data_IF_726846882338
#
_entry.id   IF_726846882338
#
_cell.length_a   1.000
_cell.length_b   1.000
_cell.length_c   1.000
_cell.angle_alpha   90.00
_cell.angle_beta   90.00
_cell.angle_gamma   90.00
#
_symmetry.space_group_name_H-M   'P 1'
#
loop_
_entity.id
_entity.type
_entity.pdbx_description
1 polymer ?
#
# COMPACT_ATOMS: atom_id res chain seq x y z
N UNK A 1 -25.24 -14.88 15.30
CA UNK A 1 -25.22 -14.04 17.29
C UNK A 1 -25.19 -12.48 16.68
N UNK A 2 -26.28 -11.71 17.44
CA UNK A 2 -26.02 -10.64 17.44
C UNK A 2 -24.76 -9.96 17.78
N UNK A 3 -23.78 -9.02 17.07
CA UNK A 3 -22.87 -8.23 17.57
C UNK A 3 -22.47 -7.56 18.88
N UNK A 4 -21.91 -7.73 19.54
CA UNK A 4 -22.09 -6.47 20.59
C UNK A 4 -21.33 -5.49 20.49
N UNK A 5 -21.34 -4.20 20.01
CA UNK A 5 -20.83 -3.02 19.94
C UNK A 5 -20.52 -2.36 20.46
N UNK A 6 -21.26 -2.01 21.67
CA UNK A 6 -20.95 -1.61 22.96
C UNK A 6 -19.70 -2.13 23.28
N UNK A 7 -18.97 -2.93 22.99
CA UNK A 7 -17.69 -3.74 23.54
C UNK A 7 -16.39 -3.73 22.39
N UNK A 8 -16.99 -3.08 21.49
CA UNK A 8 -15.54 -2.89 20.04
C UNK A 8 -15.42 -1.61 19.71
N UNK A 9 -14.34 -0.89 19.48
CA UNK A 9 -14.03 -0.07 19.60
C UNK A 9 -13.50 0.52 17.76
N UNK A 10 -13.17 1.79 17.51
CA UNK A 10 -12.71 2.02 16.30
C UNK A 10 -11.68 3.30 16.50
N UNK A 11 -11.15 4.18 15.75
CA UNK A 11 -10.03 4.69 15.91
C UNK A 11 -10.63 5.86 16.97
N UNK A 12 -11.91 6.13 16.83
CA UNK A 12 -12.40 7.33 17.69
C UNK A 12 -12.81 7.00 18.96
N UNK A 13 -12.78 5.59 19.43
CA UNK A 13 -13.89 5.59 20.42
C UNK A 13 -14.61 4.13 20.65
N UNK A 14 -15.44 3.74 21.78
CA UNK A 14 -16.70 2.84 21.01
C UNK A 14 -17.20 2.86 19.94
N UNK A 15 -17.43 1.57 19.32
CA UNK A 15 -18.32 2.03 17.47
C UNK A 15 -19.85 1.54 18.13
N UNK A 16 -20.15 2.37 18.96
CA UNK A 16 -21.72 2.13 19.11
C UNK A 16 -23.05 3.12 17.77
N UNK A 17 -22.20 4.09 17.53
CA UNK A 17 -22.47 4.66 16.02
C UNK A 17 -22.30 3.78 14.93
N UNK A 18 -21.39 2.69 14.77
CA UNK A 18 -21.02 1.98 13.56
C UNK A 18 -22.23 1.06 12.70
N UNK A 19 -23.08 0.74 13.66
CA UNK A 19 -24.58 -0.30 13.33
C UNK A 19 -25.30 0.70 12.64
N UNK A 20 -25.78 1.93 12.81
CA UNK A 20 -26.30 2.88 12.12
C UNK A 20 -25.73 3.02 10.75
N UNK A 21 -24.56 3.97 10.62
CA UNK A 21 -23.63 3.53 9.57
C UNK A 21 -24.23 2.23 8.54
N UNK A 22 -23.92 1.10 9.32
CA UNK A 22 -24.10 -0.21 8.61
C UNK A 22 -25.26 -0.22 7.94
N UNK A 23 -26.52 -0.17 8.52
CA UNK A 23 -27.79 0.06 8.13
C UNK A 23 -28.31 1.04 7.63
N UNK A 24 -27.42 2.18 7.35
CA UNK A 24 -27.28 3.19 6.09
C UNK A 24 -27.01 3.02 4.79
N UNK A 25 -26.26 1.84 4.84
CA UNK A 25 -25.42 1.21 3.42
C UNK A 25 -26.59 0.16 2.61
N UNK A 26 -27.33 -0.15 3.12
CA UNK A 26 -28.76 -0.70 2.20
C UNK A 26 -30.02 0.21 2.09
N UNK A 27 -30.46 0.78 3.10
CA UNK A 27 -31.60 1.56 3.43
C UNK A 27 -31.72 2.93 3.28
N UNK A 28 -30.13 3.69 3.39
CA UNK A 28 -29.92 4.96 3.55
C UNK A 28 -29.97 5.64 2.04
N UNK A 29 -30.67 7.24 2.33
CA UNK A 29 -30.38 7.87 0.85
C UNK A 29 -28.46 7.75 0.40
N UNK A 30 -28.51 8.54 -0.72
CA UNK A 30 -27.02 8.96 -1.62
C UNK A 30 -26.11 9.87 0.34
N UNK A 31 -26.85 10.66 0.75
CA UNK A 31 -25.63 10.96 1.85
C UNK A 31 -25.69 10.21 2.41
N UNK A 32 -26.47 9.80 3.26
CA UNK A 32 -26.24 8.45 4.26
C UNK A 32 -25.64 7.40 4.22
N UNK A 33 -25.51 6.77 2.65
CA UNK A 33 -24.54 6.07 2.31
C UNK A 33 -23.21 6.57 2.02
N UNK A 34 -23.19 7.64 1.66
CA UNK A 34 -21.47 8.49 1.41
C UNK A 34 -21.34 8.92 3.02
N UNK A 35 -21.93 9.03 3.90
CA UNK A 35 -21.64 9.42 5.56
C UNK A 35 -21.41 7.82 6.30
N UNK A 36 -21.94 6.47 5.53
CA UNK A 36 -21.26 5.23 5.94
C UNK A 36 -20.17 4.73 5.80
N UNK A 37 -19.79 5.05 3.97
CA UNK A 37 -18.52 5.00 3.67
C UNK A 37 -17.61 5.66 4.46
N UNK A 38 -17.77 7.20 4.41
CA UNK A 38 -16.76 7.87 4.94
C UNK A 38 -16.46 7.08 6.75
N UNK A 39 -17.59 6.83 7.28
CA UNK A 39 -17.31 6.42 8.27
C UNK A 39 -16.34 5.03 8.67
N UNK A 40 -16.81 4.30 7.29
CA UNK A 40 -16.00 2.90 7.00
C UNK A 40 -14.76 3.65 7.45
N UNK A 41 -14.06 4.05 6.23
CA UNK A 41 -12.70 4.56 6.02
C UNK A 41 -12.14 5.31 7.15
N UNK A 42 -12.47 6.50 7.47
CA UNK A 42 -12.53 7.12 8.42
C UNK A 42 -11.91 6.90 10.31
N UNK A 43 -12.79 6.19 10.49
CA UNK A 43 -13.03 5.46 11.83
C UNK A 43 -12.79 4.15 12.17
N UNK A 44 -13.54 3.35 11.16
CA UNK A 44 -13.44 1.91 11.51
C UNK A 44 -11.90 0.98 10.82
N UNK A 45 -11.57 1.48 9.57
CA UNK A 45 -10.21 1.15 8.98
C UNK A 45 -9.16 2.21 9.14
N UNK A 46 -9.00 3.01 10.29
CA UNK A 46 -8.64 4.42 10.02
C UNK A 46 -6.86 4.30 9.46
N UNK A 47 -6.49 4.51 8.18
CA UNK A 47 -5.47 4.52 8.00
C UNK A 47 -4.65 3.58 7.74
N UNK A 48 -6.05 2.36 7.22
CA UNK A 48 -5.09 1.14 7.14
C UNK A 48 -4.82 0.43 8.42
N UNK A 49 -5.46 0.94 9.77
CA UNK A 49 -5.11 0.89 11.19
C UNK A 49 -6.39 -0.24 11.59
N UNK A 50 -6.42 -1.12 11.72
CA UNK A 50 -7.75 -2.06 12.20
C UNK A 50 -7.66 -1.98 13.55
N UNK A 51 -8.75 -2.07 13.70
CA UNK A 51 -9.37 -2.03 15.64
C UNK A 51 -10.60 -3.07 15.48
N UNK A 52 -11.28 -3.55 16.87
CA UNK A 52 -11.91 -4.93 17.13
C UNK A 52 -13.12 -4.37 16.50
N UNK A 53 -13.75 -3.16 16.02
CA UNK A 53 -14.69 -3.18 15.17
C UNK A 53 -14.78 -3.60 13.84
N UNK A 54 -13.26 -3.58 13.07
CA UNK A 54 -12.79 -4.10 11.68
C UNK A 54 -13.55 -5.29 11.10
N UNK A 55 -13.15 -6.02 11.74
CA UNK A 55 -13.82 -7.79 11.16
C UNK A 55 -15.62 -8.07 11.41
N UNK A 56 -16.04 -7.21 12.38
CA UNK A 56 -17.65 -7.49 12.13
C UNK A 56 -18.36 -6.19 11.18
N UNK A 57 -17.71 -5.11 10.93
CA UNK A 57 -17.90 -4.19 9.71
C UNK A 57 -17.79 -5.24 8.41
N UNK A 58 -16.36 -5.85 8.42
CA UNK A 58 -15.94 -6.84 6.88
C UNK A 58 -17.15 -7.64 6.97
N UNK A 59 -17.44 -8.67 7.83
CA UNK A 59 -18.67 -9.45 8.08
C UNK A 59 -20.09 -8.92 7.79
N UNK A 60 -20.38 -7.68 8.11
CA UNK A 60 -21.70 -7.39 7.81
C UNK A 60 -21.67 -6.18 6.53
N UNK A 61 -20.49 -5.90 5.66
CA UNK A 61 -20.11 -5.55 4.34
C UNK A 61 -20.07 -7.02 3.50
N UNK A 62 -19.69 -8.20 3.56
CA UNK A 62 -19.76 -9.31 2.76
C UNK A 62 -21.13 -9.91 2.95
N UNK A 63 -22.27 -9.91 3.68
CA UNK A 63 -23.55 -9.70 4.04
C UNK A 63 -24.36 -8.64 3.34
N UNK A 64 -23.89 -8.18 3.24
CA UNK A 64 -24.56 -6.85 2.32
C UNK A 64 -24.48 -7.82 1.03
N UNK A 65 -23.28 -8.02 0.34
CA UNK A 65 -22.91 -8.06 -0.92
C UNK A 65 -23.58 -9.94 -0.81
N UNK A 66 -23.27 -10.66 -0.35
CA UNK A 66 -24.10 -11.98 -0.30
C UNK A 66 -25.74 -11.99 0.08
N UNK A 67 -26.32 -10.72 0.12
CA UNK A 67 -27.68 -10.97 0.30
C UNK A 67 -28.30 -9.59 -1.01
N UNK A 68 -26.94 -9.65 -1.77
CA UNK A 68 -27.59 -8.85 -3.01
C UNK A 68 -28.41 -7.26 -2.24
N UNK A 69 -28.00 -6.83 -1.09
CA UNK A 69 -29.01 -5.58 -0.64
C UNK A 69 -27.66 -4.60 -0.76
N UNK A 70 -26.54 -4.39 -1.24
CA UNK A 70 -25.63 -3.26 -1.63
C UNK A 70 -26.18 -2.67 -2.66
N UNK A 71 -26.89 -1.50 -2.17
CA UNK A 71 -27.25 -0.36 -3.70
C UNK A 71 -25.72 -0.19 -4.65
N UNK A 72 -26.12 0.25 -6.24
CA UNK A 72 -25.25 0.29 -7.00
C UNK A 72 -23.81 0.75 -6.46
N UNK A 73 -24.46 2.86 -6.22
CA UNK A 73 -23.21 3.65 -6.03
C UNK A 73 -22.70 3.18 -4.29
N UNK A 74 -22.34 2.04 -4.38
CA UNK A 74 -21.79 1.01 -2.80
C UNK A 74 -21.19 0.54 -2.69
N UNK A 75 -21.52 -0.07 -4.65
CA UNK A 75 -20.57 -2.03 -4.48
C UNK A 75 -18.70 -1.08 -4.65
N UNK A 76 -18.34 -0.51 -5.83
CA UNK A 76 -16.68 -0.54 -6.07
C UNK A 76 -16.33 0.42 -4.10
N UNK A 77 -16.80 0.98 -3.57
CA UNK A 77 -16.13 1.53 -2.27
C UNK A 77 -16.20 0.41 -1.44
N UNK A 78 -17.59 -0.30 -1.38
CA UNK A 78 -17.29 -1.36 -0.20
C UNK A 78 -16.44 -2.32 -0.42
N UNK A 79 -16.06 -2.50 -1.99
CA UNK A 79 -15.12 -3.94 -2.56
C UNK A 79 -13.69 -3.50 -1.85
N UNK A 80 -13.18 -1.93 -2.11
CA UNK A 80 -12.63 -1.03 -1.99
C UNK A 80 -11.87 -1.32 -0.39
N UNK A 81 -12.81 -1.17 0.59
CA UNK A 81 -13.00 -1.60 2.03
C UNK A 81 -12.42 -2.81 2.04
N UNK A 82 -12.83 -4.04 1.83
CA UNK A 82 -12.67 -5.42 2.01
C UNK A 82 -11.26 -5.32 1.41
N UNK A 83 -10.58 -4.83 0.03
CA UNK A 83 -9.52 -4.95 -0.42
C UNK A 83 -8.52 -4.43 0.91
N UNK A 84 -8.41 -2.84 1.20
CA UNK A 84 -7.51 -2.30 2.10
C UNK A 84 -7.82 -3.68 3.05
N UNK A 85 -8.74 -3.83 4.04
CA UNK A 85 -8.74 -4.66 5.45
C UNK A 85 -7.71 -6.02 5.37
N UNK A 86 -7.56 -6.42 3.55
CA UNK A 86 -6.80 -7.10 3.25
C UNK A 86 -5.48 -7.31 3.35
N UNK A 87 -5.18 -5.90 3.37
CA UNK A 87 -4.08 -5.22 3.03
C UNK A 87 -3.75 -4.97 4.02
N UNK A 88 -4.19 -4.40 5.21
CA UNK A 88 -4.01 -4.24 6.94
C UNK A 88 -3.44 -5.90 7.39
N UNK A 89 -4.31 -7.15 6.82
CA UNK A 89 -4.22 -8.31 7.88
C UNK A 89 -2.84 -8.39 6.88
N UNK A 90 -2.36 -8.26 5.33
CA UNK A 90 -0.68 -8.73 5.06
C UNK A 90 0.37 -7.68 5.70
N UNK A 91 -0.02 -6.32 5.87
CA UNK A 91 0.85 -5.56 5.76
C UNK A 91 1.31 -5.56 7.62
N UNK A 92 0.15 -5.91 8.46
CA UNK A 92 0.66 -5.60 9.57
C UNK A 92 1.11 -6.69 10.41
N UNK A 93 0.85 -7.81 9.29
CA UNK A 93 0.99 -9.78 10.21
C UNK A 93 2.40 -9.61 11.08
N UNK A 94 3.23 -9.28 10.55
CA UNK A 94 4.53 -8.93 11.94
C UNK A 94 4.65 -8.30 12.96
N UNK A 95 3.43 -7.42 13.42
CA UNK A 95 3.03 -6.59 14.17
C UNK A 95 2.57 -6.44 15.79
N UNK A 96 3.30 -6.86 16.18
CA UNK A 96 2.60 -7.23 17.82
C UNK A 96 1.59 -7.09 18.57
N UNK A 97 1.56 -5.28 18.40
CA UNK A 97 0.26 -4.25 18.72
C UNK A 97 -1.18 -4.79 17.82
N UNK A 98 -0.84 -5.37 16.91
CA UNK A 98 -2.37 -5.79 16.20
C UNK A 98 -2.42 -7.40 16.36
N UNK A 99 -1.41 -8.29 16.47
CA UNK A 99 -1.42 -9.78 17.27
C UNK A 99 -2.79 -10.34 17.46
N UNK A 100 -3.34 -9.33 18.23
CA UNK A 100 -4.51 -9.75 19.26
C UNK A 100 -5.78 -10.05 18.09
N UNK A 101 -5.87 -8.66 16.97
CA UNK A 101 -7.16 -8.41 16.48
C UNK A 101 -7.22 -9.01 14.89
N UNK A 102 -6.07 -8.91 14.53
CA UNK A 102 -5.65 -9.88 12.96
C UNK A 102 -5.83 -10.98 12.62
N UNK A 103 -6.27 -11.81 13.39
CA UNK A 103 -6.83 -13.59 13.41
C UNK A 103 -8.31 -13.79 12.78
N UNK A 104 -8.82 -12.50 13.93
CA UNK A 104 -10.42 -12.37 13.52
C UNK A 104 -10.61 -11.79 11.99
N UNK A 105 -9.52 -10.80 11.94
CA UNK A 105 -9.73 -9.71 10.30
C UNK A 105 -9.86 -10.85 9.82
N UNK A 106 -8.63 -11.77 9.47
CA UNK A 106 -8.12 -12.23 8.36
C UNK A 106 -9.24 -13.64 8.55
N UNK A 107 -9.94 -13.92 8.87
CA UNK A 107 -10.81 -15.20 9.41
C UNK A 107 -12.11 -13.91 8.62
N UNK A 108 -12.21 -13.27 8.86
CA UNK A 108 -13.61 -12.30 7.73
C UNK A 108 -13.25 -11.69 6.68
N UNK A 109 -12.33 -11.63 5.85
CA UNK A 109 -11.39 -10.99 4.60
C UNK A 109 -11.64 -12.16 4.04
N UNK A 110 -11.09 -13.37 4.56
CA UNK A 110 -10.94 -14.61 4.17
C UNK A 110 -12.71 -14.91 3.67
N UNK A 111 -13.56 -14.91 4.26
CA UNK A 111 -15.24 -15.31 3.93
C UNK A 111 -15.88 -14.38 3.40
N UNK A 112 -15.27 -13.05 2.85
CA UNK A 112 -15.86 -12.42 2.10
C UNK A 112 -14.75 -12.58 0.50
N UNK A 113 -13.82 -13.15 0.14
CA UNK A 113 -13.32 -14.06 -1.16
C UNK A 113 -14.44 -14.44 -2.07
N UNK A 114 -15.13 -15.59 -1.46
CA UNK A 114 -15.93 -16.06 -2.82
C UNK A 114 -17.22 -15.02 -3.22
N UNK A 115 -17.63 -13.90 -2.38
CA UNK A 115 -18.23 -13.11 -2.74
C UNK A 115 -18.03 -11.90 -3.44
N UNK A 116 -16.81 -11.48 -3.51
CA UNK A 116 -15.83 -10.40 -3.90
C UNK A 116 -15.65 -11.09 -5.57
N UNK A 117 -15.27 -12.60 -5.13
CA UNK A 117 -14.47 -13.21 -6.93
C UNK A 117 -16.66 -13.24 -7.59
N UNK A 118 -17.67 -13.91 -7.28
CA UNK A 118 -18.72 -13.17 -8.12
C UNK A 118 -18.78 -12.37 -8.13
N UNK A 119 -18.77 -11.03 -7.90
CA UNK A 119 -18.51 -9.66 -8.44
C UNK A 119 -17.95 -9.71 -9.49
N UNK A 120 -16.24 -10.10 -9.22
CA UNK A 120 -15.42 -9.57 -10.46
C UNK A 120 -15.76 -10.71 -12.13
N UNK A 121 -16.64 -11.90 -11.59
CA UNK A 121 -16.93 -12.69 -12.70
C UNK A 121 -18.26 -12.09 -13.62
N UNK A 122 -19.00 -11.41 -12.48
CA UNK A 122 -19.94 -10.41 -12.97
C UNK A 122 -19.84 -8.58 -13.47
N UNK A 123 -18.41 -8.64 -13.57
CA UNK A 123 -18.36 -7.32 -13.68
C UNK A 123 -18.12 -6.88 -15.61
N UNK A 124 -18.84 -5.97 -15.78
CA UNK A 124 -18.43 -4.87 -16.58
C UNK A 124 -16.98 -4.81 -16.89
N UNK A 125 -16.57 -4.58 -18.26
CA UNK A 125 -15.26 -4.46 -18.52
C UNK A 125 -14.65 -3.31 -18.11
N UNK A 126 -14.98 -1.89 -17.73
CA UNK A 126 -14.39 -0.72 -17.79
C UNK A 126 -14.23 -1.08 -16.10
N UNK A 127 -15.07 -1.66 -15.13
CA UNK A 127 -14.84 -2.17 -13.64
C UNK A 127 -13.91 -3.30 -13.20
N UNK A 128 -13.59 -4.73 -14.23
CA UNK A 128 -13.19 -5.26 -14.14
C UNK A 128 -11.63 -5.25 -13.15
N UNK A 129 -11.04 -4.28 -13.72
CA UNK A 129 -9.56 -4.15 -13.49
C UNK A 129 -9.24 -3.43 -12.04
N UNK A 130 -10.47 -2.69 -11.56
CA UNK A 130 -10.45 -1.91 -9.85
C UNK A 130 -11.10 -3.24 -8.80
N UNK A 131 -11.78 -4.58 -9.01
CA UNK A 131 -12.02 -5.20 -8.83
C UNK A 131 -11.17 -6.77 -8.85
N UNK A 132 -10.79 -6.31 -9.76
CA UNK A 132 -9.61 -7.48 -9.76
C UNK A 132 -8.46 -7.03 -9.04
N UNK A 133 -8.04 -5.48 -8.53
CA UNK A 133 -6.97 -5.04 -7.99
C UNK A 133 -7.46 -5.42 -6.36
N UNK A 134 -8.30 -5.26 -5.76
CA UNK A 134 -9.02 -5.41 -4.58
C UNK A 134 -9.21 -6.98 -4.05
N UNK A 135 -9.52 -8.01 -5.16
CA UNK A 135 -9.73 -9.22 -4.96
C UNK A 135 -8.60 -9.84 -5.02
N UNK A 136 -6.94 -9.09 -5.39
CA UNK A 136 -6.00 -9.77 -5.69
C UNK A 136 -5.61 -9.65 -4.20
N UNK A 137 -5.81 -8.65 -3.64
CA UNK A 137 -5.11 -7.59 -2.66
C UNK A 137 -5.98 -9.08 -0.97
N UNK A 138 -7.21 -9.19 -1.25
CA UNK A 138 -7.93 -10.48 -0.64
C UNK A 138 -6.98 -11.75 -0.78
N UNK A 139 -6.63 -12.42 -1.86
CA UNK A 139 -6.08 -13.46 -2.50
C UNK A 139 -4.45 -13.25 -1.53
N UNK A 140 -3.35 -12.24 -1.57
CA UNK A 140 -2.51 -12.12 -1.15
C UNK A 140 -2.44 -12.85 0.37
N UNK A 141 -3.31 -12.98 1.25
CA UNK A 141 -3.54 -13.50 2.26
C UNK A 141 -3.03 -14.43 2.59
N UNK A 142 -2.27 -15.51 3.71
CA UNK A 142 -1.63 -16.91 3.89
C UNK A 142 -2.69 -17.92 3.69
N UNK A 143 -4.08 -17.90 4.03
CA UNK A 143 -5.19 -18.77 3.75
C UNK A 143 -5.97 -18.46 2.63
N UNK A 144 -5.66 -18.26 1.61
CA UNK A 144 -6.17 -17.82 0.50
C UNK A 144 -4.83 -18.33 -0.47
N UNK A 145 -3.74 -18.61 -0.09
CA UNK A 145 -3.04 -19.48 -1.26
C UNK A 145 -3.50 -20.83 -2.29
N UNK A 146 -4.19 -21.52 -2.18
CA UNK A 146 -5.09 -22.24 -2.85
C UNK A 146 -5.62 -21.78 -3.69
N UNK A 147 -5.91 -20.68 -3.67
CA UNK A 147 -6.68 -19.60 -4.50
C UNK A 147 -6.58 -18.78 -5.52
N UNK A 148 -4.96 -18.82 -5.57
CA UNK A 148 -4.04 -17.86 -6.41
C UNK A 148 -3.98 -18.32 -7.36
N UNK A 149 -3.86 -19.49 -8.39
CA UNK A 149 -3.65 -20.27 -9.82
C UNK A 149 -4.98 -20.17 -10.33
N UNK A 150 -6.11 -20.29 -9.43
CA UNK A 150 -7.18 -20.28 -10.11
C UNK A 150 -7.80 -18.73 -10.12
N UNK A 151 -7.50 -17.65 -9.49
CA UNK A 151 -7.72 -16.50 -9.68
C UNK A 151 -6.43 -15.71 -10.93
N UNK A 152 -5.17 -16.49 -10.77
CA UNK A 152 -4.45 -16.00 -12.25
C UNK A 152 -4.97 -16.05 -13.63
N UNK A 153 -5.57 -17.28 -13.68
CA UNK A 153 -6.01 -17.88 -14.78
C UNK A 153 -7.63 -16.90 -15.17
N UNK A 154 -8.42 -16.18 -14.18
CA UNK A 154 -9.28 -15.37 -14.62
C UNK A 154 -9.06 -14.19 -14.90
N UNK A 155 -7.59 -13.36 -13.98
CA UNK A 155 -7.19 -12.26 -13.96
C UNK A 155 -6.19 -12.48 -15.54
N UNK A 156 -5.72 -13.56 -16.36
CA UNK A 156 -5.04 -13.63 -17.39
C UNK A 156 -6.35 -12.78 -18.66
N UNK A 157 -7.40 -13.72 -18.17
CA UNK A 157 -8.47 -13.54 -19.32
C UNK A 157 -8.78 -12.41 -19.61
N UNK A 158 -9.26 -11.82 -18.12
CA UNK A 158 -9.76 -10.62 -18.11
C UNK A 158 -8.75 -9.55 -18.89
N UNK A 159 -7.07 -9.89 -18.34
CA UNK A 159 -6.17 -8.79 -18.73
C UNK A 159 -5.96 -8.72 -20.90
N UNK A 160 -6.67 -9.93 -21.68
CA UNK A 160 -6.72 -9.95 -22.84
C UNK A 160 -7.77 -9.12 -23.38
N UNK A 161 -8.87 -9.62 -22.49
CA UNK A 161 -10.45 -9.03 -23.03
C UNK A 161 -10.68 -7.67 -22.88
N UNK A 162 -10.34 -7.20 -21.34
CA UNK A 162 -10.36 -5.81 -20.84
C UNK A 162 -9.82 -4.32 -21.15
N UNK A 163 -10.85 -3.48 -20.42
CA UNK A 163 -10.30 -2.08 -20.54
C UNK A 163 -9.57 -2.04 -19.26
N UNK A 164 -7.85 -1.21 -20.14
CA UNK A 164 -7.16 -0.65 -18.65
C UNK A 164 -5.57 -0.34 -19.13
N UNK A 165 -4.82 0.08 -18.33
CA UNK A 165 -3.15 -0.47 -18.56
C UNK A 165 -2.87 -1.78 -18.33
N UNK A 166 -2.07 -2.33 -19.35
CA UNK A 166 -1.31 -3.85 -19.16
C UNK A 166 -0.29 -3.68 -18.20
N UNK A 167 0.26 -2.80 -17.51
CA UNK A 167 0.59 -2.59 -16.50
C UNK A 167 0.22 -3.22 -15.14
N UNK A 168 -1.14 -2.53 -14.97
CA UNK A 168 -1.97 -3.11 -14.12
C UNK A 168 -2.16 -4.44 -13.60
N UNK A 169 -2.13 -4.81 -15.19
CA UNK A 169 -2.98 -6.27 -14.91
C UNK A 169 -1.72 -7.30 -14.37
N UNK A 170 -0.49 -6.60 -15.08
CA UNK A 170 0.91 -7.46 -14.81
C UNK A 170 1.07 -6.95 -13.31
N UNK A 171 0.90 -6.03 -12.70
CA UNK A 171 1.18 -6.08 -11.31
C UNK A 171 0.39 -7.16 -10.91
N UNK A 172 -1.10 -7.16 -10.72
CA UNK A 172 -2.09 -8.09 -10.59
C UNK A 172 -1.73 -9.65 -10.56
N UNK A 173 -1.45 -10.00 -11.75
CA UNK A 173 -0.40 -11.04 -12.21
C UNK A 173 0.59 -11.54 -11.08
N UNK A 174 1.64 -10.92 -11.01
CA UNK A 174 2.88 -10.68 -10.04
C UNK A 174 2.77 -10.65 -8.93
N UNK A 175 1.19 -10.13 -7.89
CA UNK A 175 1.11 -10.57 -7.13
C UNK A 175 0.43 -11.79 -6.55
N UNK A 176 -0.46 -13.00 -7.42
CA UNK A 176 -0.23 -13.72 -7.60
C UNK A 176 0.61 -15.11 -7.81
N UNK A 177 1.59 -14.10 -8.32
CA UNK A 177 3.01 -15.44 -8.15
C UNK A 177 3.19 -15.91 -9.73
N UNK A 178 2.36 -15.43 -11.01
CA UNK A 178 2.70 -15.84 -12.05
C UNK A 178 4.19 -15.93 -12.61
N UNK A 179 4.52 -16.54 -13.27
CA UNK A 179 6.18 -16.18 -13.65
C UNK A 179 5.97 -15.38 -15.41
N UNK A 180 6.57 -14.03 -15.18
CA UNK A 180 6.28 -13.19 -15.76
C UNK A 180 6.92 -12.20 -16.38
N UNK A 181 8.68 -13.12 -16.62
CA UNK A 181 9.64 -12.56 -16.89
C UNK A 181 10.07 -12.53 -18.05
N UNK A 182 9.06 -13.09 -19.23
CA UNK A 182 8.91 -12.90 -21.04
C UNK A 182 8.61 -11.79 -21.15
N UNK A 183 8.10 -10.42 -20.32
CA UNK A 183 7.50 -9.60 -20.46
C UNK A 183 8.68 -8.03 -20.13
N UNK A 184 9.54 -9.20 -19.76
CA UNK A 184 11.10 -7.72 -19.22
C UNK A 184 11.17 -7.31 -20.48
N UNK A 185 11.46 -7.63 -21.46
CA UNK A 185 11.26 -6.69 -22.90
C UNK A 185 10.47 -6.24 -23.64
N UNK A 186 9.00 -6.15 -23.05
CA UNK A 186 7.72 -5.55 -23.37
C UNK A 186 8.60 -3.79 -23.92
N UNK A 187 7.75 -3.50 -25.04
CA UNK A 187 7.98 -1.87 -25.31
C UNK A 187 7.44 -0.84 -24.54
N UNK A 188 6.98 -1.15 -23.50
CA UNK A 188 6.02 -0.25 -22.54
C UNK A 188 7.14 -0.03 -21.04
N UNK A 189 7.80 0.81 -21.02
CA UNK A 189 8.42 0.78 -19.08
C UNK A 189 7.53 0.50 -18.41
N UNK A 190 6.28 0.87 -18.11
CA UNK A 190 5.19 0.58 -16.90
C UNK A 190 5.50 -0.89 -16.77
N UNK A 191 5.09 -1.38 -17.69
CA UNK A 191 5.08 -3.11 -17.98
C UNK A 191 6.06 -3.25 -17.57
N UNK A 192 7.49 -3.40 -18.35
CA UNK A 192 8.58 -3.84 -17.68
C UNK A 192 8.97 -4.01 -16.20
N UNK A 193 8.68 -2.76 -15.51
CA UNK A 193 8.76 -2.56 -14.39
C UNK A 193 7.65 -3.21 -13.55
N UNK A 194 6.41 -3.31 -13.68
CA UNK A 194 5.31 -4.16 -13.02
C UNK A 194 6.02 -5.37 -12.82
N UNK A 195 6.89 -6.12 -13.87
CA UNK A 195 7.29 -7.48 -14.09
C UNK A 195 8.36 -7.59 -13.29
N UNK A 196 9.41 -6.64 -13.84
CA UNK A 196 10.75 -6.50 -12.44
C UNK A 196 10.35 -6.32 -11.09
N UNK A 197 9.60 -5.59 -10.43
CA UNK A 197 8.60 -5.95 -9.07
C UNK A 197 8.90 -6.96 -8.97
N UNK A 198 7.45 -7.68 -9.66
CA UNK A 198 6.92 -9.24 -9.65
C UNK A 198 8.50 -10.13 -9.18
N UNK A 199 9.65 -10.16 -9.93
CA UNK A 199 11.03 -11.04 -10.01
C UNK A 199 11.88 -10.26 -9.62
N UNK A 200 12.06 -9.50 -8.35
CA UNK A 200 13.11 -9.05 -7.95
C UNK A 200 14.37 -9.80 -7.79
N UNK A 201 14.34 -11.05 -7.86
CA UNK A 201 15.41 -12.52 -7.91
C UNK A 201 16.29 -12.49 -8.78
N UNK A 202 15.07 -11.82 -10.14
CA UNK A 202 16.14 -11.89 -11.37
C UNK A 202 17.40 -10.73 -11.44
N UNK A 203 18.25 -11.19 -12.50
CA UNK A 203 19.05 -10.16 -12.69
C UNK A 203 19.23 -8.98 -13.24
N UNK A 204 18.07 -9.09 -14.30
CA UNK A 204 17.54 -7.95 -15.37
C UNK A 204 16.39 -7.30 -14.52
N UNK A 205 15.28 -7.86 -13.62
CA UNK A 205 14.36 -7.30 -12.76
C UNK A 205 15.41 -5.78 -11.87
N UNK A 206 16.59 -6.63 -11.47
CA UNK A 206 17.37 -5.89 -9.97
C UNK A 206 17.74 -4.69 -11.32
N UNK A 207 18.56 -4.87 -12.46
CA UNK A 207 18.96 -3.73 -13.04
C UNK A 207 18.10 -3.24 -13.83
N UNK A 208 16.56 -3.36 -14.10
CA UNK A 208 15.22 -2.35 -14.13
C UNK A 208 15.27 -1.28 -13.25
N UNK A 209 14.77 -1.73 -11.84
CA UNK A 209 14.21 -1.40 -11.07
C UNK A 209 15.39 -0.22 -10.23
N UNK A 210 16.74 -0.58 -10.20
CA UNK A 210 17.77 0.34 -9.69
C UNK A 210 17.99 1.41 -10.68
N UNK A 211 17.95 1.27 -12.39
CA UNK A 211 17.82 2.09 -12.82
C UNK A 211 16.83 3.26 -13.08
N UNK A 212 15.62 2.66 -12.38
CA UNK A 212 14.53 3.34 -12.64
C UNK A 212 13.97 4.04 -11.74
N UNK A 213 14.91 4.14 -10.55
CA UNK A 213 15.08 4.95 -9.23
C UNK A 213 15.48 6.38 -9.55
N UNK A 214 16.33 6.23 -10.50
CA UNK A 214 16.63 7.93 -11.00
C UNK A 214 15.91 8.72 -11.30
N UNK A 215 14.91 7.83 -12.39
CA UNK A 215 13.74 8.83 -13.20
C UNK A 215 12.26 8.98 -12.25
N UNK A 216 11.43 10.22 -12.89
CA UNK A 216 10.11 9.58 -11.99
C UNK A 216 9.59 8.37 -12.68
N UNK A 217 8.78 7.75 -11.63
CA UNK A 217 8.07 6.84 -11.95
C UNK A 217 7.11 7.12 -13.05
N UNK A 218 7.18 5.85 -13.99
CA UNK A 218 6.05 6.07 -15.18
C UNK A 218 4.39 6.31 -14.72
N UNK A 219 3.66 6.78 -15.38
CA UNK A 219 1.85 6.71 -14.98
C UNK A 219 1.47 5.30 -14.45
N UNK A 220 0.77 5.50 -13.56
CA UNK A 220 0.17 4.04 -12.54
C UNK A 220 1.50 3.35 -11.85
N UNK A 221 2.45 4.02 -11.62
CA UNK A 221 3.62 3.05 -10.48
C UNK A 221 3.80 4.34 -9.22
N UNK A 222 3.96 3.81 -8.26
CA UNK A 222 4.24 4.95 -7.09
C UNK A 222 5.79 4.77 -6.96
N UNK A 223 6.51 5.68 -6.55
CA UNK A 223 7.97 6.36 -6.11
C UNK A 223 7.86 5.53 -5.22
N UNK A 224 7.02 5.09 -4.09
CA UNK A 224 7.37 4.81 -2.52
C UNK A 224 7.64 3.33 -2.95
N UNK A 225 6.79 2.58 -4.16
CA UNK A 225 7.12 1.03 -4.65
C UNK A 225 8.79 0.63 -4.91
N UNK A 226 8.98 1.47 -5.71
CA UNK A 226 10.32 1.70 -6.71
C UNK A 226 11.57 1.93 -5.44
N UNK A 227 11.37 2.79 -4.60
CA UNK A 227 12.28 2.78 -3.27
C UNK A 227 12.15 1.79 -3.09
N UNK A 228 11.18 0.90 -1.80
CA UNK A 228 11.19 -0.09 -1.30
C UNK A 228 11.78 -1.42 -2.12
N UNK A 229 11.32 -1.99 -3.27
CA UNK A 229 12.19 -2.90 -3.90
C UNK A 229 13.72 -2.66 -4.32
N UNK A 230 14.14 -1.18 -4.07
CA UNK A 230 15.45 -1.21 -4.55
C UNK A 230 16.51 -1.24 -3.12
N UNK A 231 15.98 -0.51 -2.17
CA UNK A 231 16.23 -1.33 -0.87
C UNK A 231 16.62 -2.55 -0.55
N UNK A 232 15.25 -3.33 -0.63
CA UNK A 232 15.14 -4.99 -0.76
C UNK A 232 16.61 -5.21 -1.59
N UNK A 233 16.72 -5.21 -2.91
CA UNK A 233 17.55 -5.53 -3.76
C UNK A 233 18.91 -4.86 -3.25
N UNK A 234 19.02 -3.94 -2.91
CA UNK A 234 20.61 -2.86 -2.77
C UNK A 234 21.47 -3.87 -2.41
N UNK A 235 22.49 -4.27 -1.98
CA UNK A 235 23.69 -4.85 -1.16
C UNK A 235 23.48 -3.54 -0.34
N UNK A 236 23.91 -2.65 -0.35
CA UNK A 236 24.07 -1.51 0.32
C UNK A 236 23.78 0.05 0.09
N UNK A 237 23.59 1.24 1.05
CA UNK A 237 23.19 2.60 0.40
C UNK A 237 23.67 2.83 -0.75
N UNK A 238 25.42 2.25 -0.81
CA UNK A 238 26.33 3.01 -1.82
C UNK A 238 26.04 2.72 -3.35
N UNK A 239 25.12 1.84 -3.19
CA UNK A 239 24.75 1.22 -4.77
C UNK A 239 23.79 2.40 -5.08
N UNK A 240 22.87 2.51 -4.36
CA UNK A 240 21.97 3.12 -4.96
C UNK A 240 21.81 4.54 -4.69
N UNK A 241 22.94 5.35 -4.10
CA UNK A 241 23.02 6.65 -3.25
C UNK A 241 22.87 7.59 -4.84
N UNK A 242 23.43 7.74 -5.79
CA UNK A 242 23.27 8.39 -6.40
C UNK A 242 21.84 8.56 -6.55
N UNK A 243 20.65 7.31 -7.01
CA UNK A 243 19.29 7.87 -7.55
C UNK A 243 18.99 8.35 -6.53
N UNK A 244 18.86 7.98 -5.13
CA UNK A 244 18.50 7.90 -3.77
C UNK A 244 18.50 9.63 -3.53
N UNK A 245 20.17 10.27 -3.85
CA UNK A 245 19.84 11.73 -4.33
C UNK A 245 18.41 12.44 -4.96
N UNK A 246 18.39 11.81 -5.80
CA UNK A 246 17.86 12.23 -7.27
C UNK A 246 15.79 12.03 -6.26
N UNK A 247 15.85 10.85 -5.89
CA UNK A 247 14.07 10.94 -5.27
C UNK A 247 14.79 12.30 -4.38
N UNK A 248 15.29 12.26 -3.29
CA UNK A 248 15.31 13.06 -1.86
C UNK A 248 15.20 14.37 -2.67
N UNK A 249 15.68 14.90 -3.90
CA UNK A 249 15.99 16.14 -4.44
C UNK A 249 14.66 16.67 -4.91
N UNK A 250 13.34 15.69 -5.53
CA UNK A 250 12.45 15.64 -6.09
C UNK A 250 11.07 15.58 -5.21
N UNK A 251 11.03 14.70 -4.50
CA UNK A 251 10.14 14.74 -3.35
C UNK A 251 9.74 15.39 -2.66
N UNK A 252 8.44 15.56 -3.01
CA UNK A 252 7.52 16.69 -1.67
C UNK A 252 7.08 16.43 -0.49
N UNK A 253 6.57 15.06 -0.09
CA UNK A 253 6.06 14.79 1.13
C UNK A 253 6.18 12.93 0.54
N UNK A 254 7.19 12.68 1.76
CA UNK A 254 7.52 10.96 2.08
C UNK A 254 6.43 10.82 3.57
N UNK A 255 5.65 9.92 3.97
CA UNK A 255 5.78 8.58 5.12
C UNK A 255 7.11 8.55 5.61
N UNK A 256 6.70 8.69 6.66
CA UNK A 256 8.06 7.99 7.76
C UNK A 256 9.07 6.76 6.97
N UNK A 257 8.40 5.79 6.67
CA UNK A 257 8.53 4.82 5.87
C UNK A 257 8.86 4.15 4.83
N UNK A 258 8.57 5.09 4.04
CA UNK A 258 8.32 6.09 2.08
C UNK A 258 9.32 6.57 1.59
N UNK A 259 9.20 6.97 0.36
CA UNK A 259 10.28 7.53 -0.18
C UNK A 259 11.66 7.94 -0.10
N UNK A 260 11.53 9.32 0.43
CA UNK A 260 12.92 9.67 0.73
C UNK A 260 13.30 9.08 2.15
N UNK A 261 12.49 8.76 3.16
CA UNK A 261 12.48 8.56 4.32
C UNK A 261 13.08 7.56 4.69
N UNK A 262 12.28 6.78 3.74
CA UNK A 262 12.66 5.32 3.83
C UNK A 262 14.21 4.91 3.44
N UNK A 263 14.51 6.21 2.10
CA UNK A 263 15.64 6.07 1.85
C UNK A 263 17.10 6.37 3.21
N UNK A 264 16.29 7.49 3.68
CA UNK A 264 17.43 7.75 5.19
C UNK A 264 17.67 6.88 6.00
N UNK A 265 16.60 5.73 6.33
CA UNK A 265 16.68 4.76 7.07
C UNK A 265 17.88 3.97 6.70
N UNK A 266 17.80 3.42 5.16
CA UNK A 266 19.18 2.89 4.73
C UNK A 266 20.21 3.10 4.95
N UNK A 267 20.12 4.28 4.38
CA UNK A 267 21.72 5.18 4.54
C UNK A 267 21.94 4.98 6.13
N UNK A 268 20.81 5.31 7.29
CA UNK A 268 21.37 5.04 8.31
C UNK A 268 20.99 4.20 9.51
N UNK A 269 21.61 2.76 8.91
CA UNK A 269 21.13 1.85 10.03
C UNK A 269 21.20 1.74 11.72
N UNK A 270 22.54 2.84 12.07
CA UNK A 270 23.07 2.86 13.31
C UNK A 270 22.81 4.69 13.07
N UNK A 271 22.11 5.33 13.69
CA UNK A 271 21.79 6.44 14.17
C UNK A 271 23.23 7.58 14.40
N UNK A 272 23.69 8.83 13.37
CA UNK A 272 24.51 9.60 13.30
C UNK A 272 24.97 10.11 14.39
N UNK A 273 26.39 10.02 14.75
CA UNK A 273 26.91 10.54 16.24
C UNK A 273 27.81 11.12 16.12
N UNK A 274 28.36 12.69 16.51
CA UNK A 274 29.80 13.08 16.26
C UNK A 274 30.69 12.98 16.01
N UNK A 275 30.90 11.64 16.87
CA UNK A 275 32.24 11.35 16.58
C UNK A 275 32.72 9.83 15.46
N UNK A 276 31.40 9.69 14.56
CA UNK A 276 31.74 9.02 13.33
C UNK A 276 31.61 9.74 12.43
N UNK A 277 32.02 10.28 11.75
CA UNK A 277 32.06 10.92 10.50
C UNK A 277 31.12 10.13 9.43
N UNK A 278 30.16 11.09 8.54
CA UNK A 278 28.94 11.30 7.53
C UNK A 278 29.90 9.85 6.72
N UNK A 279 29.77 8.95 5.97
CA UNK A 279 30.19 8.70 4.49
C UNK A 279 30.09 9.48 3.36
N UNK A 280 30.37 9.28 2.22
CA UNK A 280 30.68 10.24 1.71
C UNK A 280 29.01 9.94 0.56
N UNK A 281 28.49 8.49 0.75
CA UNK A 281 27.15 8.53 0.09
C UNK A 281 26.09 9.41 1.44
N UNK A 282 26.27 9.31 2.74
CA UNK A 282 25.47 9.77 3.54
C UNK A 282 25.53 11.32 3.54
N UNK A 283 26.69 11.41 3.18
CA UNK A 283 26.84 13.53 3.05
C UNK A 283 26.30 13.73 1.77
N UNK A 284 26.21 13.11 0.93
CA UNK A 284 25.41 13.49 -0.50
C UNK A 284 24.05 13.32 -0.10
N UNK A 285 23.54 12.36 0.54
CA UNK A 285 21.90 12.25 0.28
C UNK A 285 21.87 13.35 1.76
N UNK A 286 22.49 13.46 2.19
CA UNK A 286 22.09 14.97 3.41
C UNK A 286 21.80 16.09 2.83
N UNK A 287 22.95 16.12 1.70
CA UNK A 287 22.98 17.64 1.17
C UNK A 287 22.10 17.43 0.14
N UNK A 288 21.34 16.42 -0.79
CA UNK A 288 20.16 16.77 -1.40
C UNK A 288 18.50 17.10 -0.31
N UNK A 289 18.80 16.64 0.52
CA UNK A 289 17.67 16.79 1.20
C UNK A 289 17.74 18.15 2.08
N UNK A 290 18.79 18.49 2.33
CA UNK A 290 19.17 20.40 2.59
C UNK A 290 18.67 20.81 1.59
N UNK A 291 18.86 20.65 0.34
CA UNK A 291 18.89 21.76 -0.90
C UNK A 291 17.04 21.52 -0.93
N UNK A 292 16.37 20.85 -0.82
CA UNK A 292 14.99 20.76 -1.17
C UNK A 292 14.24 21.36 -0.09
N UNK A 293 13.56 22.09 -0.91
CA UNK A 293 12.88 23.30 -0.04
C UNK A 293 11.97 23.07 0.47
N UNK A 294 10.87 21.95 0.11
CA UNK A 294 9.58 21.34 0.76
C UNK A 294 9.35 20.42 1.19
N UNK A 295 10.91 19.83 1.72
CA UNK A 295 11.14 18.95 3.33
C UNK A 295 11.32 20.18 4.22
N UNK A 296 11.11 21.74 4.20
CA UNK A 296 11.26 22.33 5.00
C UNK A 296 10.32 23.31 5.49
N UNK A 297 9.26 23.30 4.56
CA UNK A 297 8.17 23.59 4.85
C UNK A 297 7.31 23.55 6.29
N UNK A 298 7.20 24.75 6.71
CA UNK A 298 6.96 24.36 8.64
C UNK A 298 4.97 23.31 8.69
N UNK A 299 4.55 22.89 7.50
CA UNK A 299 3.57 22.15 7.36
C UNK A 299 3.74 21.09 7.08
N UNK A 300 5.26 20.85 7.15
CA UNK A 300 6.01 19.14 6.88
C UNK A 300 5.92 18.69 8.09
N UNK A 301 5.62 17.80 8.94
CA UNK A 301 5.73 17.30 10.09
C UNK A 301 6.76 15.87 9.74
N UNK A 302 7.19 15.42 8.66
CA UNK A 302 7.56 13.83 8.47
C UNK A 302 9.13 13.95 8.67
N UNK A 303 9.50 15.12 8.54
CA UNK A 303 11.12 15.72 8.15
C UNK A 303 11.85 15.46 9.64
N UNK A 304 10.88 16.12 10.52
CA UNK A 304 11.91 16.10 12.06
C UNK A 304 11.57 14.39 12.79
N UNK A 305 10.77 14.17 12.29
CA UNK A 305 10.47 12.46 12.83
C UNK A 305 11.99 11.48 12.08
N UNK A 306 12.04 11.90 10.70
CA UNK A 306 13.29 10.84 10.24
C UNK A 306 14.42 11.25 10.52
N UNK A 307 14.51 12.39 10.76
CA UNK A 307 15.97 13.29 11.14
C UNK A 307 15.83 12.31 12.57
N UNK A 308 14.77 12.62 13.35
CA UNK A 308 15.46 12.29 14.91
C UNK A 308 15.60 10.47 14.93
N UNK A 309 14.97 10.07 13.54
CA UNK A 309 15.18 8.19 14.20
C UNK A 309 16.64 8.27 13.87
N UNK A 310 17.16 9.26 12.16
CA UNK A 310 18.50 8.71 12.02
C UNK A 310 19.52 9.59 12.94
N UNK A 311 18.97 9.95 14.11
CA UNK A 311 19.94 10.86 14.51
C UNK A 311 20.55 12.36 13.99
N UNK A 312 19.71 12.86 12.65
CA UNK A 312 20.59 14.16 12.56
C UNK A 312 19.79 15.44 12.93
N UNK A 313 20.38 16.07 13.27
CA UNK A 313 19.83 17.51 13.46
C UNK A 313 18.51 17.69 12.77
N UNK A 314 17.64 18.67 13.90
CA UNK A 314 16.63 19.13 13.52
C UNK A 314 16.35 20.34 12.65
N UNK A 315 17.13 20.99 12.47
CA UNK A 315 17.35 22.00 11.89
C UNK A 315 18.42 22.32 10.02
N UNK A 316 17.64 23.13 9.35
CA UNK A 316 18.29 23.16 8.26
C UNK A 316 19.57 23.46 8.12
N UNK A 317 19.96 24.34 9.16
CA UNK A 317 21.56 25.20 9.25
C UNK A 317 22.61 24.66 10.29
N UNK A 318 21.75 23.50 10.76
CA UNK A 318 22.67 22.54 11.39
C UNK A 318 22.71 20.67 10.69
N UNK A 319 22.39 20.90 9.74
CA UNK A 319 22.58 19.90 8.41
C UNK A 319 23.52 20.04 7.51
N UNK A 320 23.15 21.96 7.24
CA UNK A 320 24.20 22.06 6.52
C UNK A 320 25.65 22.31 6.71
N UNK A 321 25.45 22.73 8.18
CA UNK A 321 27.16 22.79 8.75
C UNK A 321 27.68 21.05 8.70
N UNK A 322 26.86 20.06 8.67
CA UNK A 322 27.11 18.47 8.65
C UNK A 322 27.58 18.20 7.29
N UNK A 323 27.08 18.58 6.21
CA UNK A 323 27.97 18.61 5.02
C UNK A 323 28.39 19.21 4.37
N UNK A 324 28.64 20.40 4.70
CA UNK A 324 29.74 21.35 3.91
C UNK A 324 29.38 22.38 3.33
#
# INVERSE_FOLDING_TARGET
MTVDWGRLAHAYGWATDTPGHLAALESGDAEARQAALDHLDMAVLHQGFPDTATAPAVRAVTALFAGGQAHPDSVEPLLEFLGDAAMSVVNLADNRYFAGILPDLADAVAQAYPVALALLEASPPDRALFRTENLVAIARMPSLVDRREELAVLVLEWSERGTGPRAQWMDCLGQLGVDLRDWLADPDPAVRLRVALAHEDDPRSRKLILAALAQPPPPGLHQCALVAAAIRIARDFDEIATAACQVAGRDSWAGFDDGWGALVRFAFPQRYAAHRPLTGAQRALLRALVSNDELWDPTNGSCGLVFKQAGLPHSRGACRRLVG
#
